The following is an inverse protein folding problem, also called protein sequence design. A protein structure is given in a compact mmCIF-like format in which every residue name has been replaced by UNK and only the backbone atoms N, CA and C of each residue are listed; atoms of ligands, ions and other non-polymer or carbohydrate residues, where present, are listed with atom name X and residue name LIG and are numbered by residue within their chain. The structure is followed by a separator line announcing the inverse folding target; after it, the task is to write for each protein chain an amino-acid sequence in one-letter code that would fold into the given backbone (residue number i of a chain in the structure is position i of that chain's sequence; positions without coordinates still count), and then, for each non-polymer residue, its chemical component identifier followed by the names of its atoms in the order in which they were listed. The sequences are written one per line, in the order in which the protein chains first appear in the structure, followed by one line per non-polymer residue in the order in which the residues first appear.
data_IF_198300827889
#
_entry.id   IF_198300827889
#
_cell.length_a   1.000
_cell.length_b   1.000
_cell.length_c   1.000
_cell.angle_alpha   90.00
_cell.angle_beta   90.00
_cell.angle_gamma   90.00
#
_symmetry.space_group_name_H-M   'P 1'
#
loop_
_entity.id
_entity.type
_entity.pdbx_description
1 polymer ?
#
# COMPACT_ATOMS: atom_id res chain seq x y z
N UNK A 1 18.32 -9.22 -28.62
CA UNK A 1 18.43 -9.22 -27.22
C UNK A 1 17.65 -8.26 -26.41
N UNK A 2 16.97 -9.06 -25.51
CA UNK A 2 15.96 -8.14 -24.36
C UNK A 2 16.39 -8.51 -23.04
N UNK A 3 17.40 -8.24 -22.42
CA UNK A 3 18.03 -8.35 -21.02
C UNK A 3 17.07 -8.74 -20.04
N UNK A 4 16.75 -10.03 -20.14
CA UNK A 4 15.97 -10.23 -18.41
C UNK A 4 17.03 -9.74 -17.90
N UNK A 5 16.90 -8.31 -16.77
CA UNK A 5 17.49 -8.03 -15.24
C UNK A 5 16.38 -9.05 -14.26
N UNK A 6 17.32 -10.01 -13.67
CA UNK A 6 16.61 -10.31 -12.96
C UNK A 6 16.02 -9.34 -12.20
N UNK A 7 15.09 -8.97 -12.03
CA UNK A 7 14.54 -7.61 -10.99
C UNK A 7 14.63 -8.53 -9.42
N UNK A 8 15.71 -8.33 -8.53
CA UNK A 8 15.45 -8.70 -7.48
C UNK A 8 14.05 -8.14 -6.40
N UNK A 9 13.32 -8.66 -6.90
CA UNK A 9 11.65 -8.62 -6.34
C UNK A 9 11.63 -8.96 -5.29
N UNK A 10 12.70 -8.13 -4.34
CA UNK A 10 11.99 -8.28 -2.79
C UNK A 10 10.86 -8.58 -2.59
N UNK A 11 10.57 -9.85 -1.87
CA UNK A 11 9.12 -9.90 -1.56
C UNK A 11 8.38 -8.71 -0.83
N UNK A 12 6.80 -8.32 -1.71
CA UNK A 12 6.49 -6.73 -1.14
C UNK A 12 6.86 -6.64 0.44
N UNK A 13 7.33 -5.46 0.88
CA UNK A 13 6.90 -5.59 2.13
C UNK A 13 5.53 -4.26 2.69
N UNK A 14 4.96 -5.03 3.21
CA UNK A 14 3.81 -4.07 4.89
C UNK A 14 4.94 -3.12 5.35
N UNK A 15 4.13 -2.22 5.42
CA UNK A 15 4.89 -1.08 5.78
C UNK A 15 3.21 -0.49 6.69
N UNK A 16 3.93 0.35 8.24
CA UNK A 16 3.00 0.60 9.04
C UNK A 16 3.52 1.85 9.36
N UNK A 17 2.70 2.94 9.03
CA UNK A 17 2.67 4.63 9.76
C UNK A 17 1.89 4.92 10.67
N UNK A 18 1.90 5.30 11.80
CA UNK A 18 0.80 6.12 12.33
C UNK A 18 0.65 7.90 11.73
N UNK A 19 -0.46 8.06 11.54
CA UNK A 19 -0.80 9.44 11.15
C UNK A 19 -1.88 10.27 12.07
N UNK A 20 -1.55 10.93 12.33
CA UNK A 20 -2.46 12.26 13.60
C UNK A 20 -3.03 12.61 12.55
N UNK A 21 -4.81 13.38 12.53
CA UNK A 21 -5.37 14.45 11.84
C UNK A 21 -6.23 14.64 13.02
N UNK A 22 -6.42 16.13 12.73
CA UNK A 22 -6.99 17.00 14.22
C UNK A 22 -8.76 16.80 13.37
N UNK A 23 -9.60 16.56 13.75
CA UNK A 23 -11.23 15.94 13.35
C UNK A 23 -11.78 18.03 13.28
N UNK A 24 -12.77 17.57 12.63
CA UNK A 24 -13.94 19.12 12.22
C UNK A 24 -14.15 19.63 14.19
N UNK A 25 -14.47 18.67 14.74
CA UNK A 25 -14.51 18.74 16.10
C UNK A 25 -13.11 19.54 17.44
N UNK A 26 -12.09 19.29 16.72
CA UNK A 26 -11.07 20.18 17.79
C UNK A 26 -9.80 18.42 18.17
N UNK A 27 -10.85 17.81 18.01
CA UNK A 27 -10.55 16.22 18.63
C UNK A 27 -8.95 15.44 17.72
N UNK A 28 -8.18 15.43 18.22
CA UNK A 28 -7.04 14.37 17.49
C UNK A 28 -6.92 13.01 17.80
N UNK A 29 -6.93 12.51 16.30
CA UNK A 29 -7.22 11.37 15.89
C UNK A 29 -6.22 10.24 15.41
N UNK A 30 -5.29 9.63 16.24
CA UNK A 30 -4.17 8.54 14.98
C UNK A 30 -4.40 7.43 14.72
N UNK A 31 -4.66 7.30 13.37
CA UNK A 31 -5.18 6.15 12.25
C UNK A 31 -3.76 5.79 11.98
N UNK A 32 -3.64 4.05 12.00
CA UNK A 32 -2.68 3.24 11.71
C UNK A 32 -2.50 3.09 10.26
N UNK A 33 -1.96 3.34 9.08
CA UNK A 33 -1.68 3.17 7.78
C UNK A 33 -1.04 1.97 7.63
N UNK A 34 -1.59 1.12 7.03
CA UNK A 34 -0.95 -0.33 6.46
C UNK A 34 -1.17 -0.13 4.74
N UNK A 35 -0.06 -0.55 4.84
CA UNK A 35 0.54 -0.76 3.46
C UNK A 35 1.47 -1.22 2.52
N UNK A 36 1.17 -1.88 1.31
CA UNK A 36 2.26 -2.48 0.66
C UNK A 36 3.08 -1.85 -0.61
N UNK A 37 4.64 -1.66 -0.48
CA UNK A 37 4.97 -0.89 -1.84
C UNK A 37 5.90 -2.07 -1.65
N UNK A 38 5.59 -1.90 -3.56
CA UNK A 38 6.51 -3.08 -4.01
C UNK A 38 8.42 -2.77 -4.13
N UNK A 39 8.63 -1.15 -4.24
CA UNK A 39 9.60 -0.42 -4.72
C UNK A 39 9.82 1.11 -3.97
N UNK A 40 9.93 1.04 -2.76
CA UNK A 40 10.58 2.03 -1.96
C UNK A 40 11.33 3.67 -2.25
N UNK A 41 12.36 2.39 -3.36
CA UNK A 41 13.12 3.03 -4.13
C UNK A 41 12.27 4.46 -4.71
N UNK A 42 11.82 3.57 -5.29
CA UNK A 42 10.41 4.55 -6.24
C UNK A 42 11.32 4.08 -8.14
N UNK A 43 9.71 4.05 -8.67
CA UNK A 43 10.28 3.75 -10.05
C UNK A 43 10.57 4.93 -11.22
N UNK A 44 11.45 4.78 -12.10
CA UNK A 44 11.19 5.87 -13.05
C UNK A 44 10.14 6.18 -14.24
N UNK A 45 9.18 5.17 -14.01
CA UNK A 45 8.23 5.04 -15.01
C UNK A 45 6.57 5.91 -14.18
N UNK A 46 6.91 5.22 -12.76
CA UNK A 46 5.55 5.82 -12.22
C UNK A 46 5.06 5.01 -11.13
N UNK A 47 4.19 5.27 -10.75
CA UNK A 47 3.64 4.95 -9.39
C UNK A 47 2.33 4.82 -9.32
N UNK A 48 1.57 3.94 -9.24
CA UNK A 48 0.19 2.97 -9.31
C UNK A 48 -0.13 3.12 -7.70
N UNK A 49 -1.32 3.96 -7.22
CA UNK A 49 -1.47 3.48 -6.16
C UNK A 49 -2.89 2.96 -5.87
N UNK A 50 -3.48 1.49 -5.50
CA UNK A 50 -4.46 0.75 -5.52
C UNK A 50 -5.46 0.84 -4.15
N UNK A 51 -6.35 1.14 -4.42
CA UNK A 51 -7.66 1.56 -3.49
C UNK A 51 -8.65 0.18 -3.36
N UNK A 52 -8.64 -0.50 -2.87
CA UNK A 52 -9.18 -1.94 -2.99
C UNK A 52 -11.22 -1.68 -2.58
N UNK A 53 -11.49 -2.11 -2.80
CA UNK A 53 -13.49 -2.07 -2.55
C UNK A 53 -13.70 -2.97 -0.80
N UNK A 54 -14.98 -2.18 0.04
CA UNK A 54 -15.17 -2.63 1.17
C UNK A 54 -16.25 -3.69 1.01
N UNK A 55 -15.82 -5.10 1.85
CA UNK A 55 -14.72 -5.66 2.32
C UNK A 55 -13.68 -5.48 1.53
N UNK A 56 -12.14 -5.34 1.38
CA UNK A 56 -11.11 -5.92 0.63
C UNK A 56 -10.01 -5.51 1.35
N UNK A 57 -8.56 -6.24 0.21
CA UNK A 57 -7.04 -5.62 1.07
C UNK A 57 -6.30 -5.29 -0.26
N UNK A 58 -5.00 -5.35 0.32
CA UNK A 58 -4.00 -5.05 -0.80
C UNK A 58 -3.48 -6.31 -1.46
N UNK A 59 -4.36 -7.74 -1.19
CA UNK A 59 -4.31 -8.74 -1.69
C UNK A 59 -5.22 -8.57 -2.92
N UNK A 60 -6.31 -7.84 -3.21
CA UNK A 60 -7.53 -7.87 -4.35
C UNK A 60 -6.54 -7.47 -5.62
N UNK A 61 -5.23 -6.99 -5.49
CA UNK A 61 -4.58 -6.84 -6.48
C UNK A 61 -4.13 -7.71 -7.05
N UNK A 62 -3.70 -8.54 -7.16
CA UNK A 62 -2.87 -10.12 -7.88
C UNK A 62 -2.85 -10.53 -9.27
N UNK A 63 -3.29 -9.83 -9.62
CA UNK A 63 -3.72 -9.89 -11.05
C UNK A 63 -2.97 -8.96 -11.61
N UNK A 64 -3.09 -7.31 -11.41
CA UNK A 64 -2.53 -6.69 -12.15
C UNK A 64 -1.03 -6.49 -11.35
N UNK A 65 -0.82 -6.68 -10.38
CA UNK A 65 0.62 -6.80 -9.37
C UNK A 65 1.73 -7.40 -10.10
N UNK A 66 1.51 -8.46 -10.51
CA UNK A 66 2.87 -9.47 -11.59
C UNK A 66 3.10 -8.36 -12.14
N UNK A 67 1.96 -8.19 -13.28
CA UNK A 67 2.47 -6.78 -14.39
C UNK A 67 3.38 -5.93 -14.20
N UNK A 68 2.59 -5.28 -12.76
CA UNK A 68 3.41 -3.44 -12.76
C UNK A 68 4.94 -4.28 -12.41
N UNK A 69 5.26 -5.46 -11.89
CA UNK A 69 6.53 -5.83 -11.02
C UNK A 69 7.35 -5.58 -12.24
N UNK A 70 6.52 -6.58 -13.74
CA UNK A 70 7.77 -7.04 -15.30
C UNK A 70 7.64 -5.84 -15.39
N UNK A 71 6.79 -4.70 -15.48
CA UNK A 71 7.67 -3.57 -16.24
C UNK A 71 7.80 -2.28 -15.52
N UNK A 72 8.35 -2.75 -13.87
CA UNK A 72 9.33 -1.87 -12.91
C UNK A 72 8.46 -0.57 -12.87
N UNK A 73 7.12 -0.89 -12.56
CA UNK A 73 5.97 0.28 -11.95
C UNK A 73 6.09 -0.02 -10.30
N UNK A 74 6.63 1.12 -9.94
CA UNK A 74 5.95 0.86 -8.24
C UNK A 74 4.52 0.64 -7.85
N UNK A 75 4.00 -0.08 -7.13
CA UNK A 75 2.78 -0.62 -7.02
C UNK A 75 2.54 -0.16 -5.19
N UNK A 76 1.64 0.76 -4.39
CA UNK A 76 1.25 0.80 -3.09
C UNK A 76 -0.12 0.37 -3.61
N UNK A 77 -0.36 -0.42 -2.63
CA UNK A 77 -1.51 -1.49 -2.40
C UNK A 77 -2.06 -0.80 -0.56
N UNK A 78 -2.98 -0.06 -0.68
CA UNK A 78 -3.24 0.23 0.58
C UNK A 78 -4.41 -0.30 1.53
N UNK A 79 -4.21 -0.96 2.79
CA UNK A 79 -5.49 -1.58 3.54
C UNK A 79 -6.21 -0.41 3.83
N UNK A 80 -7.76 -0.63 4.20
CA UNK A 80 -8.31 0.51 4.72
C UNK A 80 -8.36 0.10 6.33
N UNK A 81 -8.66 1.39 7.02
CA UNK A 81 -8.45 1.23 8.81
C UNK A 81 -9.55 0.39 8.86
N UNK A 82 -9.67 -0.16 10.03
CA UNK A 82 -10.83 -0.80 10.49
C UNK A 82 -11.16 -2.53 10.02
N UNK A 83 -10.38 -2.62 8.73
CA UNK A 83 -10.60 -4.15 8.63
C UNK A 83 -9.09 -4.96 8.63
N UNK A 84 -9.46 -5.59 9.36
CA UNK A 84 -8.36 -6.98 9.72
C UNK A 84 -6.93 -7.03 9.75
N UNK A 85 -6.42 -6.07 8.75
CA UNK A 85 -4.83 -5.58 9.09
C UNK A 85 -4.62 -4.32 9.76
N UNK A 86 -5.50 -3.61 9.99
CA UNK A 86 -5.32 -2.30 10.28
C UNK A 86 -6.92 -2.19 11.81
N UNK A 87 -5.45 -1.96 13.04
CA UNK A 87 -7.12 -1.86 13.92
C UNK A 87 -7.66 -0.76 13.71
N UNK A 88 -9.24 -0.71 14.29
CA UNK A 88 -9.74 0.68 14.50
C UNK A 88 -9.83 0.78 16.19
N UNK A 89 -8.84 1.51 16.69
CA UNK A 89 -8.88 2.21 17.89
C UNK A 89 -9.86 3.20 17.76
N UNK A 90 -10.27 3.95 17.27
CA UNK A 90 -11.21 5.22 18.15
C UNK A 90 -11.28 5.25 19.67
N UNK A 91 -10.49 6.19 19.57
CA UNK A 91 -10.02 6.46 21.38
C UNK A 91 -11.17 7.70 20.96
N UNK A 92 -12.36 7.73 21.74
CA UNK A 92 -13.31 8.15 22.22
C UNK A 92 -13.41 8.74 22.71
#
# INVERSE_FOLDING_TARGET
MKTKIPLNLSAPKMYEKVVQFETEKGNLVDLRAVYEDSLTSGSSLGTVIGFHGSPGSHKDFKYIRHRLDEMAIRFIGINYPGFKHTEGKYLV
#
